data_IF_932395735401
#
_entry.id   IF_932395735401
#
_cell.length_a   1.000
_cell.length_b   1.000
_cell.length_c   1.000
_cell.angle_alpha   90.00
_cell.angle_beta   90.00
_cell.angle_gamma   90.00
#
_symmetry.space_group_name_H-M   'P 1'
#
loop_
_entity.id
_entity.type
_entity.pdbx_description
1 polymer ?
#
# COMPACT_ATOMS: atom_id res chain seq x y z
N UNK A 1 -17.34 3.22 -8.14
CA UNK A 1 -17.81 3.68 -6.96
C UNK A 1 -17.33 2.97 -5.66
N UNK A 2 -16.53 3.38 -4.96
CA UNK A 2 -16.24 2.71 -3.38
C UNK A 2 -17.11 2.48 -2.86
N UNK A 3 -17.49 1.46 -2.58
CA UNK A 3 -18.09 1.10 -1.69
C UNK A 3 -17.38 0.97 -0.29
N UNK A 4 -17.89 1.55 0.93
CA UNK A 4 -17.40 2.00 2.17
C UNK A 4 -17.76 0.64 3.01
N UNK A 5 -17.61 -0.67 2.64
CA UNK A 5 -17.91 -1.40 3.20
C UNK A 5 -16.55 -2.65 2.94
N UNK A 6 -16.30 -3.17 4.23
CA UNK A 6 -15.24 -4.26 4.31
C UNK A 6 -15.44 -5.66 3.56
N UNK A 7 -15.01 -5.85 2.97
CA UNK A 7 -14.86 -7.72 2.12
C UNK A 7 -14.29 -8.67 2.84
N UNK A 8 -15.22 -9.58 3.33
CA UNK A 8 -14.43 -10.90 4.26
C UNK A 8 -13.61 -11.50 2.53
N UNK A 9 -12.26 -11.73 2.77
CA UNK A 9 -11.35 -12.68 2.26
C UNK A 9 -11.26 -14.08 2.25
N UNK A 10 -11.95 -14.81 1.85
CA UNK A 10 -11.85 -16.35 2.71
C UNK A 10 -10.53 -17.22 1.81
N UNK A 11 -9.86 -17.75 2.68
CA UNK A 11 -8.56 -18.36 2.34
C UNK A 11 -9.20 -19.91 1.92
N UNK A 12 -8.90 -19.77 0.66
CA UNK A 12 -8.26 -21.07 -0.82
C UNK A 12 -7.11 -21.44 -0.62
N UNK A 13 -7.61 -23.37 -0.39
CA UNK A 13 -6.60 -23.82 -0.42
C UNK A 13 -5.64 -23.86 -1.31
N UNK A 14 -4.19 -24.23 -1.37
CA UNK A 14 -2.84 -23.61 -2.17
C UNK A 14 -2.93 -22.70 -3.00
N UNK A 15 -3.41 -21.49 -2.62
CA UNK A 15 -3.77 -20.22 -2.93
C UNK A 15 -2.76 -19.29 -2.21
N UNK A 16 -2.20 -18.25 -2.39
CA UNK A 16 -1.72 -16.97 -1.49
C UNK A 16 -2.32 -15.66 -2.46
N UNK A 17 -2.57 -14.98 -1.12
CA UNK A 17 -2.97 -13.32 -1.53
C UNK A 17 -2.29 -12.38 -1.14
N UNK A 18 -2.75 -11.36 -2.37
CA UNK A 18 -1.04 -10.25 -3.03
C UNK A 18 -1.96 -8.80 -2.77
N UNK A 19 -1.51 -8.56 -2.15
CA UNK A 19 -1.93 -7.18 -2.39
C UNK A 19 -1.04 -5.99 -2.52
N UNK A 20 -1.23 -4.93 -3.24
CA UNK A 20 -0.70 -3.90 -3.81
C UNK A 20 -0.23 -2.68 -2.69
N UNK A 21 1.14 -2.71 -2.27
CA UNK A 21 1.33 -1.60 -1.50
C UNK A 21 1.45 -0.66 -1.84
N UNK A 22 1.75 0.54 -0.77
CA UNK A 22 1.85 2.28 -0.83
C UNK A 22 3.24 2.32 -2.12
N UNK A 23 4.13 1.78 -2.17
CA UNK A 23 5.25 2.22 -2.71
C UNK A 23 4.66 1.77 -4.06
N UNK A 24 4.05 0.67 -4.58
CA UNK A 24 3.46 0.42 -5.88
C UNK A 24 2.10 1.50 -6.48
N UNK A 25 1.47 2.20 -5.81
CA UNK A 25 0.70 3.06 -5.91
C UNK A 25 1.30 4.09 -6.47
N UNK A 26 2.36 4.30 -5.42
CA UNK A 26 3.24 5.95 -5.55
C UNK A 26 3.62 5.17 -7.11
N UNK A 27 4.54 4.59 -7.37
CA UNK A 27 4.82 4.20 -9.23
C UNK A 27 4.47 4.21 -9.68
N UNK A 28 3.30 3.99 -10.27
CA UNK A 28 2.37 3.61 -10.76
C UNK A 28 1.19 4.58 -11.01
N UNK A 29 1.67 6.25 -10.35
CA UNK A 29 1.32 7.31 -10.23
C UNK A 29 -0.37 7.17 -9.79
N UNK A 30 -1.05 6.48 -9.14
CA UNK A 30 -1.95 5.96 -8.53
C UNK A 30 -2.91 5.14 -9.46
N UNK A 31 -2.35 4.85 -11.00
CA UNK A 31 -2.80 3.49 -11.81
C UNK A 31 -3.09 1.99 -10.85
N UNK A 32 -2.18 1.72 -9.58
CA UNK A 32 -2.50 1.00 -8.86
C UNK A 32 -3.12 1.20 -7.30
N UNK A 33 -3.92 0.38 -6.67
CA UNK A 33 -4.41 0.99 -5.40
C UNK A 33 -4.29 -0.10 -4.23
N UNK A 34 -3.45 0.64 -3.69
CA UNK A 34 -3.61 -0.07 -2.01
C UNK A 34 -4.32 -0.01 -0.98
N UNK A 35 -5.02 -1.30 -1.11
CA UNK A 35 -6.37 -0.94 -0.50
C UNK A 35 -5.85 -1.34 1.32
N UNK A 36 -6.91 -0.54 2.25
CA UNK A 36 -7.10 -0.81 3.76
C UNK A 36 -7.42 -2.42 3.41
N UNK A 37 -6.58 -2.76 4.93
CA UNK A 37 -7.14 -4.50 5.08
C UNK A 37 -6.71 -4.46 6.26
N UNK A 38 -7.35 -5.38 7.16
CA UNK A 38 -7.51 -5.72 8.51
C UNK A 38 -7.99 -7.20 8.76
N UNK A 39 -7.19 -8.13 10.03
CA UNK A 39 -7.30 -8.99 10.26
C UNK A 39 -8.11 -9.00 11.32
N UNK A 40 -9.31 -9.78 11.15
CA UNK A 40 -10.78 -9.55 12.82
C UNK A 40 -10.39 -10.86 13.22
N UNK A 41 -9.98 -10.69 14.51
CA UNK A 41 -10.09 -11.71 15.75
C UNK A 41 -11.02 -12.48 16.12
N UNK A 42 -11.35 -14.29 16.03
CA UNK A 42 -12.40 -14.68 16.13
C UNK A 42 -12.12 -15.26 17.38
N UNK A 43 -13.12 -15.46 18.82
CA UNK A 43 -12.71 -16.08 19.99
C UNK A 43 -12.54 -17.48 20.00
N UNK A 44 -12.67 -18.17 18.83
CA UNK A 44 -13.49 -19.84 18.72
C UNK A 44 -12.37 -20.61 18.52
N UNK A 45 -11.20 -19.88 17.48
CA UNK A 45 -10.08 -20.43 16.56
C UNK A 45 -8.99 -19.64 16.67
N UNK A 46 -7.86 -20.46 16.71
CA UNK A 46 -6.26 -19.76 16.14
C UNK A 46 -6.23 -19.84 14.76
N UNK A 47 -5.57 -18.57 14.24
CA UNK A 47 -5.51 -18.38 12.99
C UNK A 47 -4.35 -17.64 12.83
N UNK A 48 -3.01 -18.68 11.92
CA UNK A 48 -2.02 -18.17 11.41
C UNK A 48 -1.69 -17.71 10.10
N UNK A 49 -1.35 -16.81 10.05
CA UNK A 49 -0.91 -16.15 8.41
C UNK A 49 1.04 -15.67 8.64
N UNK A 50 1.32 -16.22 6.91
CA UNK A 50 3.33 -15.47 6.90
C UNK A 50 3.06 -14.47 6.16
N UNK A 51 2.80 -12.87 6.72
CA UNK A 51 3.06 -12.38 5.30
C UNK A 51 4.88 -12.06 4.39
N UNK A 52 5.07 -12.07 3.69
CA UNK A 52 6.25 -11.69 2.93
C UNK A 52 6.20 -9.84 2.10
N UNK A 53 7.25 -9.77 2.65
CA UNK A 53 6.56 -8.33 2.22
C UNK A 53 8.27 -7.81 1.30
N UNK A 54 7.70 -7.33 -0.48
CA UNK A 54 8.57 -7.45 -1.17
C UNK A 54 8.73 -5.66 -1.16
N UNK A 55 9.63 -4.94 -0.74
CA UNK A 55 9.88 -3.76 -0.40
C UNK A 55 10.88 -2.50 -1.18
N UNK A 56 10.65 -1.88 -1.41
CA UNK A 56 12.16 -0.65 -1.94
C UNK A 56 13.03 -0.79 -1.10
N UNK A 57 14.62 -0.73 -0.95
CA UNK A 57 15.67 -0.66 -0.40
C UNK A 57 15.34 1.04 0.57
N UNK A 58 15.78 1.00 1.98
CA UNK A 58 15.67 2.27 2.47
C UNK A 58 16.48 3.52 1.63
N UNK A 59 17.08 3.43 1.08
CA UNK A 59 17.58 4.55 0.59
C UNK A 59 17.44 4.85 -1.32
N UNK A 60 16.19 3.92 -1.18
CA UNK A 60 15.96 4.65 -2.89
C UNK A 60 14.71 5.48 -2.58
N UNK A 61 14.78 5.88 -3.53
CA UNK A 61 13.97 7.45 -4.24
C UNK A 61 12.42 6.78 -4.36
N UNK A 62 11.35 6.70 -4.09
CA UNK A 62 9.78 6.71 -4.02
C UNK A 62 8.95 7.80 -4.98
N UNK A 63 8.69 7.28 -6.13
CA UNK A 63 7.99 8.43 -7.26
C UNK A 63 7.27 7.63 -8.27
N UNK A 64 6.52 8.77 -9.22
CA UNK A 64 5.83 8.21 -10.37
C UNK A 64 6.85 7.61 -11.16
N UNK A 65 6.86 6.53 -11.88
CA UNK A 65 7.76 6.02 -12.77
C UNK A 65 7.73 6.93 -14.21
N UNK A 66 8.68 7.27 -14.34
CA UNK A 66 8.56 8.07 -15.95
C UNK A 66 7.81 7.89 -17.25
N UNK A 67 7.33 6.27 -17.48
CA UNK A 67 6.98 5.50 -17.83
C UNK A 67 5.38 6.00 -17.79
N UNK A 68 4.69 5.84 -16.54
CA UNK A 68 3.38 6.30 -16.29
C UNK A 68 3.20 7.82 -16.48
N UNK A 69 3.60 8.61 -17.13
CA UNK A 69 3.60 10.04 -17.45
C UNK A 69 4.57 10.64 -18.81
N UNK A 70 3.88 9.27 -19.72
CA UNK A 70 4.78 9.16 -20.52
C UNK A 70 3.37 10.60 -21.81
N UNK A 71 2.09 10.00 -21.87
CA UNK A 71 0.93 10.44 -22.34
C UNK A 71 0.65 11.74 -21.94
N UNK A 72 1.39 12.69 -20.94
CA UNK A 72 1.11 13.61 -20.57
C UNK A 72 0.11 14.05 -19.03
N UNK A 73 0.04 12.45 -18.52
CA UNK A 73 -0.48 12.60 -17.15
C UNK A 73 0.22 13.52 -16.07
N UNK A 74 -0.45 13.96 -15.28
CA UNK A 74 0.19 14.99 -14.28
C UNK A 74 0.53 14.18 -12.84
N UNK A 75 1.82 14.37 -12.17
CA UNK A 75 2.15 13.49 -11.38
C UNK A 75 1.30 14.06 -9.95
N UNK A 76 0.51 12.88 -9.42
CA UNK A 76 0.15 12.66 -8.31
C UNK A 76 1.20 12.96 -6.77
N UNK A 77 1.91 12.30 -7.41
CA UNK A 77 2.80 12.07 -6.11
C UNK A 77 4.45 12.70 -6.42
N UNK A 78 5.04 13.18 -5.25
CA UNK A 78 6.47 13.61 -5.05
C UNK A 78 7.19 12.46 -4.96
N UNK A 79 8.30 12.94 -5.49
CA UNK A 79 9.74 11.88 -5.30
C UNK A 79 9.96 12.03 -3.55
N UNK A 80 10.36 10.80 -3.25
CA UNK A 80 10.40 10.60 -1.51
C UNK A 80 11.77 9.83 -1.13
N UNK A 81 12.46 10.26 -0.30
CA UNK A 81 13.16 9.29 0.23
C UNK A 81 12.13 7.75 0.60
N UNK A 82 12.57 6.40 0.67
CA UNK A 82 11.81 5.37 1.39
C UNK A 82 11.69 5.33 2.59
N UNK A 83 13.28 5.34 3.26
CA UNK A 83 13.18 5.63 4.24
C UNK A 83 12.83 6.20 5.44
N UNK A 84 11.92 7.84 4.70
CA UNK A 84 11.59 8.74 5.36
C UNK A 84 9.97 8.54 4.98
N UNK A 85 9.72 8.14 3.94
CA UNK A 85 8.49 7.37 4.11
C UNK A 85 7.70 6.40 5.25
N UNK A 86 8.44 5.52 5.32
CA UNK A 86 8.48 4.64 6.19
C UNK A 86 8.54 5.21 7.33
N UNK A 87 9.66 5.76 7.90
CA UNK A 87 9.52 6.68 9.27
C UNK A 87 8.27 7.28 9.45
N UNK A 88 7.54 8.25 8.30
CA UNK A 88 6.60 8.79 8.75
C UNK A 88 4.95 7.56 8.73
N UNK A 89 5.28 6.34 8.20
CA UNK A 89 4.30 5.25 8.11
C UNK A 89 4.54 4.92 9.42
N UNK A 90 5.64 4.49 10.07
CA UNK A 90 5.83 3.89 12.04
C UNK A 90 5.32 5.39 12.65
N UNK A 91 5.69 6.41 12.49
CA UNK A 91 5.13 7.43 13.14
C UNK A 91 3.64 7.15 13.90
N UNK A 92 2.58 6.84 13.51
CA UNK A 92 1.69 6.95 14.06
C UNK A 92 0.81 5.81 14.10
N UNK A 93 -0.09 5.39 14.76
CA UNK A 93 -1.09 3.91 14.68
C UNK A 93 -1.70 4.12 13.07
N UNK A 94 -1.83 3.11 12.00
CA UNK A 94 -2.57 2.94 11.14
C UNK A 94 -4.05 3.47 11.34
N UNK A 95 -4.36 4.47 10.73
CA UNK A 95 -5.51 4.68 11.13
C UNK A 95 -5.99 5.56 9.82
N UNK A 96 -6.16 4.65 8.65
CA UNK A 96 -6.69 4.39 7.26
C UNK A 96 -5.49 5.04 6.17
N UNK A 97 -5.65 5.64 5.12
CA UNK A 97 -4.86 5.90 4.42
C UNK A 97 -4.10 7.56 4.15
N UNK A 98 -4.11 8.12 5.46
CA UNK A 98 -3.61 9.49 5.40
C UNK A 98 -1.92 9.59 5.63
N UNK A 99 -1.52 8.31 5.41
CA UNK A 99 0.25 8.16 4.96
C UNK A 99 0.47 8.89 4.02
N UNK A 100 -0.24 8.14 2.89
CA UNK A 100 -0.29 8.71 1.46
C UNK A 100 -0.08 9.79 1.18
N UNK A 101 -0.69 11.13 1.77
CA UNK A 101 -0.74 12.45 1.74
C UNK A 101 1.08 13.06 2.21
N UNK A 102 1.70 12.37 2.64
CA UNK A 102 3.29 12.15 3.10
C UNK A 102 3.93 12.47 1.50
N UNK A 103 3.43 12.19 0.81
CA UNK A 103 4.05 11.87 -0.67
C UNK A 103 3.28 12.08 -1.75
N UNK A 104 1.77 13.03 -1.06
CA UNK A 104 1.11 13.49 -2.60
C UNK A 104 1.58 14.63 -2.44
N UNK A 105 1.26 15.55 -3.96
CA UNK A 105 1.49 16.69 -3.86
C UNK A 105 0.15 17.85 -3.82
#
# INVERSE_FOLDING_TARGET
METDHWIYVPPVNGSIVINDGDALQIFSNGKYKSAEHRVAAKGSNNRISVPIFFNPRPHDIIGPLPEVLKNGEKPIYKSVLYSDYVKHFFRKSHDGKQTLEFAKI
#
